data_IF_072059473797
#
_entry.id   IF_072059473797
#
_cell.length_a   1.000
_cell.length_b   1.000
_cell.length_c   1.000
_cell.angle_alpha   90.00
_cell.angle_beta   90.00
_cell.angle_gamma   90.00
#
_symmetry.space_group_name_H-M   'P 1'
#
loop_
_entity.id
_entity.type
_entity.pdbx_description
1 polymer ?
#
# COMPACT_ATOMS: atom_id res chain seq x y z
N UNK A 1 -2.77 -3.74 6.54
CA UNK A 1 -2.68 -1.94 6.73
C UNK A 1 -2.82 -1.56 8.05
N UNK A 2 -2.60 -2.09 9.34
CA UNK A 2 -2.60 -1.39 10.59
C UNK A 2 -0.79 -0.56 10.58
N UNK A 3 -0.13 -1.38 9.83
CA UNK A 3 1.80 -1.42 9.89
C UNK A 3 1.95 0.07 8.80
N UNK A 4 1.14 0.21 7.62
CA UNK A 4 1.14 1.33 6.91
C UNK A 4 0.82 2.30 7.50
N UNK A 5 1.50 3.63 7.34
CA UNK A 5 0.89 5.27 7.13
C UNK A 5 0.98 5.95 5.93
N UNK A 6 0.32 6.95 5.97
CA UNK A 6 0.03 7.56 4.78
C UNK A 6 1.21 9.22 5.00
N UNK A 7 1.50 9.13 4.09
CA UNK A 7 2.86 9.95 4.47
C UNK A 7 2.81 11.38 3.95
N UNK A 8 3.13 12.21 4.74
CA UNK A 8 2.96 13.71 4.24
C UNK A 8 3.50 14.28 2.83
N UNK A 9 3.78 15.30 2.14
CA UNK A 9 3.62 15.23 0.76
C UNK A 9 5.45 15.51 0.94
N UNK A 10 5.68 16.30 2.44
CA UNK A 10 6.80 16.71 2.50
C UNK A 10 8.11 15.51 2.48
N UNK A 11 7.10 14.75 3.01
CA UNK A 11 8.31 12.87 3.47
C UNK A 11 8.16 12.27 2.38
N UNK A 12 7.12 12.17 1.84
CA UNK A 12 7.23 11.57 0.14
C UNK A 12 7.92 11.43 -1.10
N UNK A 13 7.99 13.12 -1.07
CA UNK A 13 9.08 13.91 -1.74
C UNK A 13 10.55 13.70 -1.54
N UNK A 14 10.96 14.09 -0.36
CA UNK A 14 12.39 13.60 0.55
C UNK A 14 12.58 12.02 0.68
N UNK A 15 11.04 10.65 0.43
CA UNK A 15 11.46 9.58 0.82
C UNK A 15 11.63 9.16 -1.17
N UNK A 16 10.97 9.30 -1.92
CA UNK A 16 11.04 10.11 -3.57
C UNK A 16 12.63 10.54 -4.11
N UNK A 17 13.04 11.54 -3.93
CA UNK A 17 14.37 12.09 -3.79
C UNK A 17 15.37 10.82 -3.33
N UNK A 18 15.61 10.18 -2.40
CA UNK A 18 16.34 8.89 -1.80
C UNK A 18 16.01 7.49 -2.94
N UNK A 19 14.68 7.51 -3.16
CA UNK A 19 14.46 6.13 -4.04
C UNK A 19 15.33 6.43 -5.82
N UNK A 20 14.60 7.90 -6.12
CA UNK A 20 15.84 7.46 -7.41
C UNK A 20 17.42 8.02 -7.25
N UNK A 21 17.49 8.83 -6.16
CA UNK A 21 18.85 9.29 -6.31
C UNK A 21 20.17 8.65 -5.68
N UNK A 22 19.66 7.80 -4.37
CA UNK A 22 20.20 6.74 -3.68
C UNK A 22 19.83 5.10 -4.03
N UNK A 23 18.79 4.82 -4.22
CA UNK A 23 18.34 3.33 -4.17
C UNK A 23 18.30 3.22 -5.16
N UNK A 24 18.37 4.15 -6.70
CA UNK A 24 18.60 3.97 -8.37
C UNK A 24 17.18 3.11 -8.76
N UNK A 25 16.01 3.28 -7.93
CA UNK A 25 15.19 2.84 -8.20
C UNK A 25 13.92 3.71 -9.42
N UNK A 26 12.90 3.48 -9.87
CA UNK A 26 11.95 3.60 -11.16
C UNK A 26 11.39 4.95 -10.22
N UNK A 27 12.06 6.41 -11.30
CA UNK A 27 11.57 7.17 -11.03
C UNK A 27 10.13 8.16 -11.66
N UNK A 28 9.33 6.86 -11.90
CA UNK A 28 7.95 7.07 -11.89
C UNK A 28 7.00 6.84 -10.63
N UNK A 29 8.01 6.04 -9.64
CA UNK A 29 7.69 5.28 -8.43
C UNK A 29 7.12 6.79 -7.39
N UNK A 30 5.93 7.02 -7.04
CA UNK A 30 5.57 8.08 -5.91
C UNK A 30 5.55 7.21 -4.61
N UNK A 31 6.09 7.37 -3.48
CA UNK A 31 5.73 6.46 -2.06
C UNK A 31 4.35 7.29 -1.94
N UNK A 32 3.64 6.53 -1.22
CA UNK A 32 2.52 6.73 -0.63
C UNK A 32 2.23 6.47 0.67
N UNK A 33 2.44 5.51 1.31
CA UNK A 33 2.77 4.50 2.65
C UNK A 33 4.14 4.47 2.60
N UNK A 34 4.08 3.59 3.78
CA UNK A 34 5.66 3.05 4.29
C UNK A 34 4.85 3.04 6.25
N UNK A 35 5.76 1.41 6.38
CA UNK A 35 5.73 0.88 7.72
C UNK A 35 6.57 1.30 8.42
N UNK A 36 7.89 2.01 8.17
CA UNK A 36 8.75 2.30 9.34
C UNK A 36 10.05 1.68 9.12
N UNK A 37 9.86 -0.16 9.37
CA UNK A 37 10.81 -1.49 8.83
C UNK A 37 11.74 -0.56 7.48
N UNK A 38 11.18 -0.28 6.50
CA UNK A 38 11.59 0.03 5.27
C UNK A 38 10.63 -0.45 3.49
N UNK A 39 9.12 -0.86 3.96
CA UNK A 39 8.25 -1.71 3.43
C UNK A 39 7.20 -0.12 2.86
N UNK A 40 7.40 -0.31 1.63
CA UNK A 40 6.73 0.85 1.01
C UNK A 40 5.71 0.17 -0.05
N UNK A 41 4.35 1.40 0.25
CA UNK A 41 3.50 0.95 -1.20
C UNK A 41 3.52 2.48 -1.67
N UNK A 42 3.91 2.44 -2.98
CA UNK A 42 3.94 3.35 -4.17
C UNK A 42 3.03 3.10 -4.91
N UNK A 43 2.19 4.19 -5.62
CA UNK A 43 2.23 4.42 -7.64
C UNK A 43 2.60 4.80 -8.53
N UNK A 44 2.73 4.15 -9.14
CA UNK A 44 3.15 4.26 -10.95
C UNK A 44 2.27 5.53 -11.33
N UNK A 45 2.91 6.51 -11.45
CA UNK A 45 3.19 7.46 -12.55
C UNK A 45 3.16 7.66 -13.94
N UNK A 46 4.03 6.67 -14.08
CA UNK A 46 3.99 6.44 -15.56
C UNK A 46 2.95 5.99 -16.50
N UNK A 47 1.73 5.38 -15.67
CA UNK A 47 0.61 5.43 -16.36
C UNK A 47 -0.15 5.95 -16.62
N UNK A 48 -0.76 6.52 -17.80
CA UNK A 48 -1.83 7.96 -17.47
C UNK A 48 -3.41 7.75 -16.99
N UNK A 49 -4.10 6.73 -17.72
CA UNK A 49 -5.36 5.91 -17.75
C UNK A 49 -5.35 6.17 -16.01
N UNK A 50 -4.56 4.37 -15.53
CA UNK A 50 -4.42 3.63 -14.24
C UNK A 50 -3.49 3.80 -13.42
N UNK A 51 -3.38 4.53 -12.52
CA UNK A 51 -2.29 4.63 -11.17
C UNK A 51 -2.12 3.39 -11.13
N UNK A 52 -1.49 2.31 -11.07
CA UNK A 52 -1.28 1.24 -10.03
C UNK A 52 -0.38 1.54 -8.89
N UNK A 53 -0.65 0.55 -8.08
CA UNK A 53 -0.39 0.86 -6.66
C UNK A 53 0.28 -0.70 -6.40
N UNK A 54 1.62 -0.26 -5.88
CA UNK A 54 2.09 -1.84 -5.56
C UNK A 54 3.03 -1.56 -4.16
N UNK A 55 3.09 -2.82 -3.98
CA UNK A 55 3.70 -3.35 -2.54
C UNK A 55 5.53 -3.16 -3.14
N UNK A 56 6.33 -2.61 -2.17
CA UNK A 56 7.65 -2.57 -2.50
C UNK A 56 8.23 -2.86 -0.92
N UNK A 57 9.81 -3.61 -0.78
CA UNK A 57 10.41 -4.49 -0.17
C UNK A 57 11.77 -4.98 -0.80
N UNK A 58 12.82 -3.89 -0.02
CA UNK A 58 14.28 -3.90 -0.24
C UNK A 58 14.49 -5.94 -0.54
N UNK A 59 13.88 -6.20 0.57
CA UNK A 59 14.60 -7.88 0.53
C UNK A 59 13.32 -8.75 -0.90
N UNK A 60 12.39 -8.08 -1.26
CA UNK A 60 11.42 -9.02 -2.48
C UNK A 60 11.83 -8.44 -3.78
N UNK A 61 12.54 -9.25 -4.49
CA UNK A 61 12.85 -9.37 -5.75
C UNK A 61 11.54 -9.02 -7.13
N UNK A 62 10.53 -8.76 -6.45
CA UNK A 62 9.64 -8.53 -7.29
C UNK A 62 8.05 -8.29 -6.88
N UNK A 63 7.97 -6.79 -7.46
CA UNK A 63 7.01 -5.52 -6.39
C UNK A 63 5.72 -6.39 -7.18
N UNK A 64 4.99 -6.85 -6.09
CA UNK A 64 3.35 -7.31 -6.54
C UNK A 64 2.38 -5.89 -6.58
N UNK A 65 1.59 -6.50 -7.51
CA UNK A 65 0.37 -4.87 -8.09
C UNK A 65 -0.92 -5.22 -7.17
N UNK A 66 -0.65 -4.37 -5.91
CA UNK A 66 -1.87 -4.46 -4.86
C UNK A 66 -3.09 -3.83 -5.20
N UNK A 67 -2.79 -2.77 -5.79
CA UNK A 67 -4.39 -2.08 -6.93
C UNK A 67 -4.62 -1.62 -7.85
N UNK A 68 -5.07 -1.62 -8.89
CA UNK A 68 -4.97 -1.14 -9.87
C UNK A 68 -5.40 0.67 -9.81
N UNK A 69 -5.37 1.17 -8.57
CA UNK A 69 -5.64 2.24 -8.49
C UNK A 69 -5.57 2.77 -6.99
N UNK A 70 -5.09 3.97 -6.92
CA UNK A 70 -5.26 4.64 -5.48
C UNK A 70 -7.21 4.79 -5.26
N UNK A 71 -7.98 4.72 -6.18
CA UNK A 71 -9.14 5.05 -6.24
C UNK A 71 -10.08 3.55 -4.92
N UNK A 72 -9.23 2.52 -6.00
CA UNK A 72 -9.59 1.25 -5.54
C UNK A 72 -8.79 0.48 -3.81
N UNK A 73 -7.62 1.46 -4.08
CA UNK A 73 -7.14 1.35 -2.74
C UNK A 73 -8.09 1.38 -1.75
N UNK A 74 -8.33 2.83 -2.05
CA UNK A 74 -9.48 3.75 -0.76
C UNK A 74 -10.22 3.40 -0.73
N UNK A 75 -11.11 2.73 -1.66
CA UNK A 75 -12.31 1.64 -1.50
C UNK A 75 -12.20 0.93 -0.42
N UNK A 76 -10.81 -0.20 -1.01
CA UNK A 76 -10.67 -1.32 -0.47
C UNK A 76 -10.95 -1.01 1.57
N UNK A 77 -9.88 -0.08 2.14
CA UNK A 77 -9.93 0.34 3.14
C UNK A 77 -11.06 1.44 3.92
N UNK A 78 -12.16 2.00 3.18
CA UNK A 78 -12.96 2.52 3.39
C UNK A 78 -14.18 1.23 3.84
N UNK A 79 -14.40 0.36 3.06
CA UNK A 79 -14.76 -0.86 3.17
C UNK A 79 -14.37 -1.91 4.37
N UNK A 80 -13.16 -1.94 4.66
CA UNK A 80 -12.40 -2.66 6.10
C UNK A 80 -13.12 -2.11 6.92
N UNK A 81 -13.20 -0.36 6.79
CA UNK A 81 -13.19 0.00 8.30
C UNK A 81 -14.72 -0.11 8.40
N UNK A 82 -15.56 0.28 7.66
CA UNK A 82 -17.12 0.17 7.62
C UNK A 82 -17.52 -1.13 8.47
N UNK A 83 -16.54 -2.30 7.96
CA UNK A 83 -17.20 -3.62 8.32
C UNK A 83 -16.07 -3.92 9.89
N UNK A 84 -16.06 -3.10 10.65
CA UNK A 84 -15.09 -3.21 11.72
C UNK A 84 -13.79 -3.74 11.82
N UNK A 85 -13.42 -4.15 10.58
CA UNK A 85 -12.28 -5.24 10.44
C UNK A 85 -10.57 -4.43 11.12
N UNK A 86 -10.79 -2.98 11.01
CA UNK A 86 -10.03 -2.17 11.79
C UNK A 86 -10.80 -1.93 13.09
N UNK A 87 -10.46 -1.65 14.16
CA UNK A 87 -10.67 -1.64 15.95
C UNK A 87 -9.87 -1.16 16.58
N UNK A 88 -10.00 -0.98 17.73
CA UNK A 88 -9.23 -0.42 18.94
C UNK A 88 -9.20 -1.90 19.52
N UNK A 89 -8.20 -2.16 19.84
CA UNK A 89 -7.72 -3.35 21.09
C UNK A 89 -7.54 -3.10 22.12
N UNK A 90 -7.96 -3.92 22.89
CA UNK A 90 -8.30 -3.55 24.66
C UNK A 90 -7.27 -2.65 24.97
N UNK A 91 -6.07 -2.23 24.26
CA UNK A 91 -5.30 -1.54 25.48
C UNK A 91 -5.21 -0.01 24.85
N UNK A 92 -6.15 -0.11 23.85
CA UNK A 92 -6.24 1.08 23.03
C UNK A 92 -5.64 1.78 21.48
N UNK A 93 -5.14 0.67 21.57
CA UNK A 93 -4.06 1.00 19.94
C UNK A 93 -4.96 0.55 18.81
N UNK A 94 -4.57 1.58 17.73
CA UNK A 94 -5.29 0.42 16.27
C UNK A 94 -4.69 -0.51 15.50
N UNK A 95 -5.61 -1.35 15.71
CA UNK A 95 -5.16 -2.75 15.35
C UNK A 95 -6.56 -3.15 13.58
N UNK A 96 -6.14 -4.25 13.51
CA UNK A 96 -6.70 -4.84 11.99
C UNK A 96 -6.95 -6.60 12.29
N UNK A 97 -8.04 -7.19 11.61
CA UNK A 97 -8.11 -8.40 11.40
C UNK A 97 -7.30 -9.11 10.17
N UNK A 98 -6.29 -9.22 10.33
CA UNK A 98 -5.73 -9.15 9.03
C UNK A 98 -5.77 -10.36 7.80
N UNK A 99 -6.84 -12.00 8.54
CA UNK A 99 -7.23 -12.66 7.69
C UNK A 99 -8.54 -12.17 6.99
N UNK A 100 -9.42 -11.20 8.07
CA UNK A 100 -10.63 -10.88 7.12
C UNK A 100 -10.14 -9.61 6.33
N UNK A 101 -8.86 -8.88 6.46
CA UNK A 101 -8.45 -7.75 5.56
C UNK A 101 -8.18 -8.68 3.93
N UNK A 102 -7.38 -9.50 4.32
CA UNK A 102 -6.84 -10.10 2.67
C UNK A 102 -7.98 -10.93 2.28
N UNK A 103 -9.10 -11.32 3.20
CA UNK A 103 -10.00 -12.11 2.54
C UNK A 103 -11.09 -10.64 1.62
N UNK A 104 -11.05 -9.55 2.52
CA UNK A 104 -11.85 -8.63 1.48
C UNK A 104 -11.37 -7.67 0.38
N UNK A 105 -9.86 -7.73 0.03
CA UNK A 105 -9.14 -7.62 -0.28
C UNK A 105 -8.91 -7.98 -1.49
N UNK A 106 -8.82 -9.38 -1.38
CA UNK A 106 -8.74 -10.35 -2.72
C UNK A 106 -10.20 -10.26 -3.49
N UNK A 107 -11.06 -10.07 -2.55
CA UNK A 107 -12.58 -10.10 -3.19
C UNK A 107 -12.57 -8.59 -3.55
N UNK A 108 -12.48 -7.78 -3.80
CA UNK A 108 -12.53 -6.19 -3.90
C UNK A 108 -11.59 -6.06 -5.14
N UNK A 109 -10.24 -6.90 -5.41
CA UNK A 109 -9.28 -6.90 -6.20
C UNK A 109 -9.35 -7.72 -6.65
N UNK A 110 -10.19 -8.63 -7.63
CA UNK A 110 -9.46 -10.24 -7.83
C UNK A 110 -8.19 -9.95 -8.84
N UNK A 111 -8.10 -8.75 -9.75
CA UNK A 111 -6.89 -8.99 -10.61
C UNK A 111 -5.61 -8.37 -9.65
N UNK A 112 -5.91 -8.51 -8.73
CA UNK A 112 -4.39 -7.57 -8.35
C UNK A 112 -3.86 -8.76 -7.71
N UNK A 113 -2.43 -9.47 -7.80
CA UNK A 113 -1.61 -10.46 -7.52
C UNK A 113 -1.41 -10.62 -6.52
N UNK A 114 -1.55 -9.25 -5.79
CA UNK A 114 -0.94 -9.08 -4.02
C UNK A 114 -1.93 -10.10 -3.22
N UNK A 115 -2.75 -9.58 -3.65
CA UNK A 115 -3.78 -10.68 -2.62
C UNK A 115 -4.42 -11.71 -2.71
N UNK A 116 -4.17 -12.73 -4.14
CA UNK A 116 -4.79 -13.69 -4.47
C UNK A 116 -3.68 -14.83 -4.91
N UNK A 117 -2.49 -14.39 -5.07
CA UNK A 117 -0.87 -15.50 -5.23
C UNK A 117 -0.48 -15.67 -3.64
N UNK A 118 -0.28 -16.81 -3.43
CA UNK A 118 0.07 -16.89 -2.10
C UNK A 118 1.67 -16.74 -2.01
#
# INVERSE_FOLDING_TARGET
MPVYYLLGLGEALETYDRFVNEYHENSSWLPLLEDNPGGYVFVDCSAIDHQPVYDFDFENVENKLKHSSIRDMLATLAVAFTQGIFYKDGDGWFDMNSDAFWKIAAKMNPTAPYWTED
#
